data_IF_845815376072
#
_entry.id   IF_845815376072
#
_cell.length_a   1.000
_cell.length_b   1.000
_cell.length_c   1.000
_cell.angle_alpha   90.00
_cell.angle_beta   90.00
_cell.angle_gamma   90.00
#
_symmetry.space_group_name_H-M   'P 1'
#
loop_
_entity.id
_entity.type
_entity.pdbx_description
1 polymer ?
#
# COMPACT_ATOMS: atom_id res chain seq x y z
N UNK A 1 4.27 -20.28 12.88
CA UNK A 1 3.46 -18.72 12.59
C UNK A 1 2.06 -19.07 11.48
N UNK A 2 0.60 -18.96 11.65
CA UNK A 2 -0.31 -18.89 10.66
C UNK A 2 -0.26 -17.45 10.17
N UNK A 3 -0.98 -17.94 8.85
CA UNK A 3 -1.74 -17.13 8.02
C UNK A 3 -2.44 -15.68 8.06
N UNK A 4 -2.24 -14.45 8.72
CA UNK A 4 -3.42 -13.81 9.33
C UNK A 4 -4.40 -13.74 8.85
N UNK A 5 -4.48 -13.79 7.01
CA UNK A 5 -5.86 -13.31 6.69
C UNK A 5 -6.64 -15.25 6.73
N UNK A 6 -5.82 -16.04 7.02
CA UNK A 6 -6.80 -17.40 6.58
C UNK A 6 -6.85 -18.26 7.77
N UNK A 7 -5.61 -18.19 9.15
CA UNK A 7 -5.09 -19.24 9.86
C UNK A 7 -4.44 -20.23 9.74
N UNK A 8 -3.68 -20.83 8.03
CA UNK A 8 -3.31 -21.82 7.30
C UNK A 8 -1.38 -21.66 7.85
N UNK A 9 -0.70 -22.46 7.97
CA UNK A 9 0.96 -22.51 7.58
C UNK A 9 0.76 -21.34 6.82
N UNK A 10 1.89 -20.62 6.91
CA UNK A 10 2.60 -19.47 6.01
C UNK A 10 3.53 -19.96 6.04
N UNK A 11 4.40 -19.81 5.04
CA UNK A 11 5.32 -19.73 4.40
C UNK A 11 6.26 -18.46 3.79
N UNK A 12 5.28 -18.10 3.27
CA UNK A 12 5.82 -16.24 2.23
C UNK A 12 5.26 -15.18 3.01
N UNK A 13 6.56 -14.61 2.81
CA UNK A 13 6.37 -12.87 3.65
C UNK A 13 5.49 -12.21 2.33
N UNK A 14 5.11 -10.84 2.31
CA UNK A 14 4.27 -9.67 1.94
C UNK A 14 6.21 -9.03 1.19
N UNK A 15 6.07 -8.19 0.23
CA UNK A 15 7.22 -7.22 -0.31
C UNK A 15 6.50 -6.26 0.46
N UNK A 16 7.78 -5.41 1.41
CA UNK A 16 7.47 -3.98 1.82
C UNK A 16 7.09 -3.21 1.07
N UNK A 17 7.80 -2.81 -0.34
CA UNK A 17 7.21 -2.14 -1.19
C UNK A 17 6.61 -3.31 -2.20
N UNK A 18 5.42 -3.41 -3.06
CA UNK A 18 5.23 -3.98 -4.49
C UNK A 18 6.67 -4.27 -5.42
N UNK A 19 6.97 -5.20 -5.46
CA UNK A 19 8.27 -5.83 -6.49
C UNK A 19 8.09 -5.06 -8.05
N UNK A 20 6.90 -4.87 -8.18
CA UNK A 20 6.87 -4.59 -9.54
C UNK A 20 7.12 -3.18 -9.47
N UNK A 21 6.30 -2.16 -8.22
CA UNK A 21 7.01 -0.72 -8.58
C UNK A 21 8.29 -0.55 -8.27
N UNK A 22 8.74 -1.59 -7.46
CA UNK A 22 10.27 -1.06 -7.48
C UNK A 22 11.04 -1.43 -8.75
N UNK A 23 10.82 -2.29 -9.32
CA UNK A 23 10.85 -2.70 -10.93
C UNK A 23 11.14 -2.18 -11.90
N UNK A 24 9.42 -1.40 -12.05
CA UNK A 24 9.41 0.05 -12.79
C UNK A 24 9.97 1.15 -12.48
N UNK A 25 10.48 1.62 -11.25
CA UNK A 25 10.83 2.51 -10.71
C UNK A 25 12.35 2.73 -10.81
N UNK A 26 13.10 1.64 -10.34
CA UNK A 26 14.53 1.42 -10.14
C UNK A 26 15.16 1.11 -11.62
N UNK A 27 14.28 0.45 -12.47
CA UNK A 27 14.86 -0.68 -13.33
C UNK A 27 15.41 -1.74 -13.21
N UNK A 28 16.67 -2.13 -13.80
CA UNK A 28 17.40 -3.16 -13.63
C UNK A 28 18.79 -3.37 -12.12
N UNK A 29 17.99 -3.92 -11.43
CA UNK A 29 18.70 -4.53 -10.31
C UNK A 29 19.73 -5.58 -10.28
N UNK A 30 20.74 -5.32 -10.19
CA UNK A 30 21.75 -6.75 -9.84
C UNK A 30 22.91 -6.52 -9.08
N UNK A 31 24.01 -7.35 -8.71
CA UNK A 31 24.56 -7.20 -8.34
C UNK A 31 25.61 -6.22 -8.09
N UNK A 32 25.71 -5.95 -9.39
CA UNK A 32 26.68 -4.71 -9.89
C UNK A 32 26.05 -3.49 -9.73
N UNK A 33 24.57 -3.21 -10.02
CA UNK A 33 23.94 -2.09 -9.85
C UNK A 33 23.03 -2.58 -8.67
N UNK A 34 23.04 -2.63 -7.72
CA UNK A 34 22.34 -2.56 -6.08
C UNK A 34 21.47 -1.13 -6.22
N UNK A 35 20.33 -1.46 -5.99
CA UNK A 35 19.60 -0.76 -5.11
C UNK A 35 19.95 -0.72 -3.55
N UNK A 36 20.03 -0.07 -2.52
CA UNK A 36 20.33 0.67 -1.42
C UNK A 36 19.57 0.32 -0.10
N UNK A 37 19.14 -0.38 0.39
CA UNK A 37 18.16 -0.15 1.81
C UNK A 37 18.81 0.38 2.94
N UNK A 38 17.81 1.48 3.70
CA UNK A 38 18.11 2.15 4.52
C UNK A 38 16.83 1.76 5.76
N UNK A 39 17.17 1.48 6.81
CA UNK A 39 16.36 1.57 7.98
C UNK A 39 16.75 2.57 9.42
N UNK A 40 16.07 2.18 10.48
CA UNK A 40 16.35 2.87 11.66
C UNK A 40 18.28 2.17 12.32
N UNK A 41 18.15 1.16 12.04
CA UNK A 41 18.86 -0.01 12.19
C UNK A 41 20.23 -0.28 11.74
N UNK A 42 19.95 0.42 10.15
CA UNK A 42 20.90 -0.11 9.75
C UNK A 42 21.01 0.87 8.01
N UNK A 43 22.13 1.22 7.46
CA UNK A 43 22.14 2.29 6.31
C UNK A 43 23.17 1.69 5.14
N UNK A 44 22.73 1.56 3.92
CA UNK A 44 23.24 1.40 2.47
C UNK A 44 23.41 0.33 2.83
N UNK A 45 22.35 -0.52 3.27
CA UNK A 45 22.64 -2.10 2.84
C UNK A 45 22.36 -2.32 1.32
N UNK A 46 23.17 -2.74 0.55
CA UNK A 46 23.16 -3.37 -0.84
C UNK A 46 21.87 -4.61 -1.12
N UNK A 47 21.35 -4.56 -1.91
CA UNK A 47 20.15 -5.04 -2.59
C UNK A 47 20.59 -5.47 -4.21
N UNK A 48 20.80 -6.46 -4.51
CA UNK A 48 20.92 -7.08 -5.70
C UNK A 48 19.92 -7.61 -6.08
N UNK A 49 19.32 -8.06 -5.57
CA UNK A 49 17.85 -8.46 -6.19
C UNK A 49 16.25 -8.07 -5.65
N UNK A 50 15.29 -7.20 -6.34
CA UNK A 50 14.09 -7.04 -5.93
C UNK A 50 13.15 -8.72 -5.67
N UNK A 51 13.18 -9.67 -5.96
CA UNK A 51 12.23 -10.54 -5.42
C UNK A 51 12.73 -11.17 -4.90
N UNK A 52 14.11 -11.91 -4.76
CA UNK A 52 14.62 -12.84 -3.44
C UNK A 52 15.05 -12.40 -2.04
N UNK A 53 15.07 -10.94 -2.10
CA UNK A 53 15.70 -10.34 -1.25
C UNK A 53 15.14 -10.16 -0.31
N UNK A 54 14.84 -11.45 1.27
CA UNK A 54 14.39 -11.12 2.26
C UNK A 54 13.86 -10.12 2.87
N UNK A 55 15.27 -9.39 2.94
CA UNK A 55 15.24 -7.70 3.54
C UNK A 55 13.96 -6.70 2.83
N UNK A 56 13.41 -7.13 2.05
CA UNK A 56 12.48 -6.21 1.02
C UNK A 56 11.29 -7.02 1.23
N UNK A 57 10.84 -8.06 2.67
CA UNK A 57 9.58 -8.29 2.96
C UNK A 57 9.04 -8.23 4.20
N UNK A 58 8.15 -8.18 4.24
CA UNK A 58 7.53 -7.97 6.07
C UNK A 58 7.77 -9.19 6.70
N UNK A 59 7.81 -8.86 8.21
CA UNK A 59 8.30 -10.68 8.98
C UNK A 59 6.61 -11.01 9.29
N UNK A 60 5.69 -10.53 8.75
CA UNK A 60 4.47 -11.45 8.84
C UNK A 60 4.64 -12.19 7.07
N UNK A 61 3.59 -13.27 8.02
CA UNK A 61 3.53 -14.50 7.02
C UNK A 61 2.83 -14.50 6.90
N UNK A 62 2.28 -14.69 5.51
CA UNK A 62 1.22 -15.55 4.76
C UNK A 62 1.30 -17.13 4.13
N UNK A 63 0.41 -17.47 4.19
CA UNK A 63 0.19 -18.91 3.26
C UNK A 63 0.14 -18.37 1.28
N UNK A 64 0.69 -19.56 0.65
CA UNK A 64 0.91 -18.84 -0.97
C UNK A 64 -0.01 -18.77 -1.17
N UNK A 65 -1.63 -19.35 -0.99
CA UNK A 65 -2.71 -19.53 -1.32
C UNK A 65 -3.32 -18.16 -1.13
N UNK A 66 -3.25 -17.58 -0.20
CA UNK A 66 -3.37 -15.57 0.57
C UNK A 66 -2.20 -15.07 -0.76
N UNK A 67 -0.99 -14.84 -0.24
CA UNK A 67 -0.34 -14.24 -0.86
C UNK A 67 -0.57 -14.06 -2.55
N UNK A 68 -0.79 -15.34 -3.05
CA UNK A 68 -0.49 -15.48 -4.93
C UNK A 68 -1.75 -15.49 -5.22
N UNK A 69 -2.56 -16.47 -5.03
CA UNK A 69 -3.61 -16.77 -5.31
C UNK A 69 -4.88 -15.39 -5.46
N UNK A 70 -4.93 -15.34 -3.87
CA UNK A 70 -6.50 -14.84 -2.96
C UNK A 70 -6.24 -13.42 -3.41
N UNK A 71 -5.08 -12.78 -3.40
CA UNK A 71 -5.13 -10.98 -3.55
C UNK A 71 -4.56 -11.04 -5.19
N UNK A 72 -4.29 -11.78 -5.96
CA UNK A 72 -3.87 -11.59 -7.08
C UNK A 72 -4.65 -10.21 -8.16
N UNK A 73 -5.87 -10.06 -7.98
CA UNK A 73 -6.68 -9.76 -8.18
C UNK A 73 -6.56 -8.00 -7.87
N UNK A 74 -6.28 -7.62 -6.58
CA UNK A 74 -5.87 -6.43 -5.89
C UNK A 74 -4.77 -5.98 -6.62
N UNK A 75 -3.01 -7.12 -6.77
CA UNK A 75 -1.95 -6.84 -7.30
C UNK A 75 -2.20 -6.29 -8.31
N UNK A 76 -2.89 -6.78 -9.06
CA UNK A 76 -3.49 -5.98 -10.96
C UNK A 76 -4.11 -4.88 -10.70
N UNK A 77 -4.80 -4.85 -9.94
CA UNK A 77 -5.91 -3.16 -9.97
C UNK A 77 -4.66 -2.88 -9.13
N UNK A 78 -3.99 -2.48 -8.43
CA UNK A 78 -3.34 -1.68 -7.64
C UNK A 78 -2.03 -1.54 -8.94
N UNK A 79 -1.52 -2.29 -10.10
CA UNK A 79 -0.30 -2.27 -10.57
C UNK A 79 -1.15 -1.34 -12.11
N UNK A 80 -2.25 -1.67 -12.05
CA UNK A 80 -2.79 -0.96 -13.30
C UNK A 80 -2.85 1.00 -13.06
N UNK A 81 -3.29 1.04 -12.18
CA UNK A 81 -3.36 2.47 -11.14
C UNK A 81 -1.80 3.07 -10.79
N UNK A 82 -0.98 1.98 -10.11
CA UNK A 82 0.52 2.80 -9.91
C UNK A 82 1.18 2.90 -11.39
N UNK A 83 1.02 2.10 -12.51
CA UNK A 83 1.51 2.46 -13.67
C UNK A 83 0.87 3.45 -14.64
N UNK A 84 -0.44 3.58 -14.42
CA UNK A 84 -0.84 5.01 -15.02
C UNK A 84 -0.44 6.50 -14.59
N UNK A 85 -0.36 6.66 -13.05
CA UNK A 85 0.16 7.70 -12.09
C UNK A 85 1.22 7.75 -12.70
N UNK A 86 2.40 6.51 -12.38
CA UNK A 86 3.64 7.04 -12.75
C UNK A 86 3.55 8.03 -14.12
N UNK A 87 3.05 7.17 -15.53
CA UNK A 87 3.15 7.44 -16.70
C UNK A 87 3.11 8.92 -16.63
N UNK A 88 1.63 9.10 -16.11
CA UNK A 88 0.93 10.66 -16.17
C UNK A 88 1.52 11.77 -15.14
N UNK A 89 2.01 11.24 -14.25
CA UNK A 89 2.31 11.95 -13.00
C UNK A 89 2.67 13.54 -13.19
N UNK A 90 3.24 13.82 -14.53
CA UNK A 90 3.87 15.47 -14.62
C UNK A 90 2.54 16.19 -14.82
N UNK A 91 1.34 15.59 -16.11
CA UNK A 91 0.47 16.00 -16.13
C UNK A 91 -0.92 16.42 -15.06
N UNK A 92 -1.28 14.95 -14.28
CA UNK A 92 -1.59 15.09 -12.84
C UNK A 92 -1.29 16.02 -11.84
N UNK A 93 -0.19 16.03 -11.93
CA UNK A 93 0.34 16.85 -10.92
C UNK A 93 -0.10 18.89 -11.44
N UNK A 94 -0.14 19.10 -12.53
CA UNK A 94 -1.05 20.69 -13.14
C UNK A 94 -2.77 20.11 -12.73
N UNK A 95 -3.36 19.38 -12.78
CA UNK A 95 -4.78 19.14 -12.82
C UNK A 95 -5.26 18.65 -11.36
N UNK A 96 -4.18 18.17 -10.43
CA UNK A 96 -4.76 17.28 -9.43
C UNK A 96 -5.72 16.11 -9.38
N UNK A 97 -6.19 15.98 -10.71
CA UNK A 97 -6.88 15.16 -11.17
C UNK A 97 -6.98 13.97 -12.01
N UNK A 98 -7.36 12.81 -11.76
CA UNK A 98 -7.41 11.26 -12.78
C UNK A 98 -8.54 10.84 -13.05
N UNK A 99 -8.84 11.25 -14.07
CA UNK A 99 -9.82 10.00 -14.51
C UNK A 99 -9.86 9.13 -14.48
N UNK A 100 -10.61 8.43 -14.01
CA UNK A 100 -10.61 6.71 -13.19
C UNK A 100 -11.32 5.52 -14.42
N UNK A 101 -12.15 6.44 -15.32
CA UNK A 101 -12.51 5.48 -16.59
C UNK A 101 -11.26 5.34 -17.93
N UNK A 102 -10.25 6.10 -17.82
CA UNK A 102 -8.99 5.77 -18.49
C UNK A 102 -8.04 5.01 -17.67
N UNK A 103 -8.40 4.74 -16.59
CA UNK A 103 -7.37 3.19 -15.90
C UNK A 103 -8.37 2.29 -15.60
N UNK A 104 -9.99 2.44 -15.58
CA UNK A 104 -11.20 1.39 -15.40
C UNK A 104 -11.83 1.22 -16.24
N UNK A 105 -11.92 1.36 -17.36
CA UNK A 105 -13.01 1.32 -18.00
C UNK A 105 -13.76 0.42 -17.99
N UNK A 106 -15.46 0.77 -17.36
CA UNK A 106 -16.73 0.02 -17.25
C UNK A 106 -16.35 -0.63 -15.96
N UNK A 107 -15.86 -0.45 -14.99
CA UNK A 107 -14.80 -1.42 -13.91
C UNK A 107 -14.54 -0.30 -12.58
N UNK A 108 -15.15 0.84 -12.89
CA UNK A 108 -14.62 1.44 -11.30
C UNK A 108 -14.34 1.44 -10.05
N UNK A 109 -16.09 1.16 -9.67
CA UNK A 109 -16.04 1.00 -8.59
C UNK A 109 -15.54 -0.50 -8.14
N UNK A 110 -15.50 -1.44 -8.71
CA UNK A 110 -14.80 -2.88 -9.15
C UNK A 110 -13.37 -2.60 -8.66
N UNK A 111 -12.50 -2.00 -9.75
CA UNK A 111 -10.94 -2.01 -9.42
C UNK A 111 -10.94 -1.19 -8.11
N UNK A 112 -10.94 0.14 -7.44
CA UNK A 112 -11.20 0.59 -7.30
C UNK A 112 -11.28 0.01 -5.47
N UNK A 113 -11.96 -1.12 -5.58
CA UNK A 113 -12.20 -1.71 -3.78
C UNK A 113 -10.93 -2.58 -4.22
N UNK A 114 -10.87 -3.23 -5.38
CA UNK A 114 -9.59 -4.04 -5.37
C UNK A 114 -8.41 -3.35 -5.18
N UNK A 115 -8.25 -1.90 -5.33
CA UNK A 115 -6.80 -1.13 -5.06
C UNK A 115 -6.83 -1.17 -3.19
N UNK A 116 -8.53 -0.41 -2.79
CA UNK A 116 -8.20 -0.37 -1.13
C UNK A 116 -8.10 -1.62 -0.68
N UNK A 117 -8.56 -3.16 -1.16
CA UNK A 117 -7.88 -4.42 -0.55
C UNK A 117 -6.39 -4.97 -0.78
N UNK A 118 -5.69 -4.20 -2.03
CA UNK A 118 -4.43 -4.01 -1.93
C UNK A 118 -3.42 -3.80 -0.57
N UNK A 119 -4.37 -2.58 -0.50
CA UNK A 119 -3.72 -1.57 0.72
C UNK A 119 -4.38 -2.90 2.10
N UNK A 120 -5.41 -2.60 2.24
CA UNK A 120 -5.87 -3.98 3.57
C UNK A 120 -4.72 -4.93 3.57
N UNK A 121 -3.95 -5.71 2.78
CA UNK A 121 -3.22 -6.83 2.51
C UNK A 121 -1.98 -6.48 3.42
N UNK A 122 -1.60 -5.32 2.74
CA UNK A 122 -0.04 -4.52 2.93
C UNK A 122 0.02 -3.71 4.41
N UNK A 123 -1.25 -3.40 4.24
CA UNK A 123 -1.61 -2.20 6.01
C UNK A 123 -1.49 -3.71 6.95
N UNK A 124 -2.40 -4.61 7.07
CA UNK A 124 -2.20 -5.73 7.32
C UNK A 124 -1.43 -6.47 7.78
N UNK A 125 -0.17 -6.88 6.69
CA UNK A 125 0.94 -7.19 6.87
C UNK A 125 2.07 -6.51 7.86
N UNK A 126 1.70 -5.57 7.66
CA UNK A 126 2.83 -4.26 8.59
C UNK A 126 2.59 -4.45 9.71
N UNK A 127 1.10 -4.13 10.50
CA UNK A 127 0.79 -4.20 11.50
C UNK A 127 0.77 -5.14 12.37
N UNK A 128 0.98 -6.47 11.47
CA UNK A 128 1.19 -7.87 12.73
C UNK A 128 1.98 -7.56 12.52
N UNK A 129 3.45 -7.38 11.53
CA UNK A 129 4.96 -7.26 11.92
C UNK A 129 5.47 -6.45 12.94
N UNK A 130 5.02 -5.01 12.77
CA UNK A 130 5.34 -4.15 13.71
C UNK A 130 4.27 -3.90 15.32
N UNK A 131 3.64 -5.17 15.38
CA UNK A 131 2.94 -5.26 16.85
C UNK A 131 1.83 -4.33 17.07
N UNK A 132 1.43 -3.81 15.91
CA UNK A 132 0.40 -2.86 15.84
C UNK A 132 -1.49 -3.69 16.63
N UNK A 133 -1.63 -2.88 17.42
CA UNK A 133 -2.86 -3.69 18.27
C UNK A 133 -4.25 -3.10 17.11
N UNK A 134 -4.43 -3.78 16.36
CA UNK A 134 -5.78 -3.54 15.35
C UNK A 134 -6.63 -5.16 14.88
N UNK A 135 -7.81 -4.81 14.82
CA UNK A 135 -8.03 -5.86 14.89
C UNK A 135 -7.86 -6.52 13.32
N UNK A 136 -7.27 -7.67 13.83
CA UNK A 136 -6.73 -8.28 11.86
C UNK A 136 -8.02 -9.11 10.93
N UNK A 137 -8.44 -9.43 12.07
CA UNK A 137 -9.88 -10.37 11.74
C UNK A 137 -10.79 -9.81 10.56
N UNK A 138 -11.18 -8.29 10.94
CA UNK A 138 -12.14 -7.07 9.99
C UNK A 138 -11.34 -7.06 8.56
N UNK A 139 -9.95 -6.97 8.61
CA UNK A 139 -9.35 -7.32 7.76
C UNK A 139 -9.04 -8.55 6.98
N UNK A 140 -9.00 -9.24 7.97
CA UNK A 140 -9.05 -10.54 6.67
C UNK A 140 -10.01 -10.85 6.21
N UNK A 141 -11.48 -10.96 6.68
CA UNK A 141 -12.86 -10.81 6.43
C UNK A 141 -13.07 -10.16 4.91
N UNK A 142 -12.68 -8.87 4.77
CA UNK A 142 -12.44 -7.85 3.58
C UNK A 142 -11.95 -8.94 2.72
N UNK A 143 -10.77 -9.38 3.15
CA UNK A 143 -9.91 -9.74 1.77
C UNK A 143 -10.40 -11.11 1.61
N UNK A 144 -11.06 -12.06 2.39
CA UNK A 144 -11.78 -13.20 2.28
C UNK A 144 -12.96 -13.05 1.38
N UNK A 145 -13.93 -11.90 1.42
CA UNK A 145 -15.01 -11.91 1.07
C UNK A 145 -15.28 -10.92 -0.06
N UNK A 146 -13.98 -10.41 -0.07
CA UNK A 146 -13.60 -9.07 -1.23
C UNK A 146 -14.37 -8.02 -1.41
N UNK A 147 -14.91 -7.69 -0.02
CA UNK A 147 -15.65 -6.29 0.09
C UNK A 147 -14.41 -5.36 0.40
N UNK A 148 -15.44 -4.02 0.33
CA UNK A 148 -14.68 -2.91 1.01
C UNK A 148 -14.36 -3.16 2.50
N UNK A 149 -13.38 -2.73 2.87
CA UNK A 149 -12.95 -2.66 4.44
C UNK A 149 -13.44 -1.19 4.97
N UNK A 150 -14.57 -1.27 5.88
CA UNK A 150 -15.13 0.25 6.17
C UNK A 150 -14.10 1.51 7.30
N UNK A 151 -13.66 0.74 7.86
CA UNK A 151 -12.39 1.40 8.52
C UNK A 151 -11.03 1.62 7.72
N UNK A 152 -11.03 1.57 6.81
CA UNK A 152 -9.48 1.60 5.87
C UNK A 152 -9.92 2.72 4.51
N UNK A 153 -9.09 3.75 4.76
CA UNK A 153 -9.17 5.19 4.08
C UNK A 153 -7.85 5.35 3.04
N UNK A 154 -7.70 5.35 2.12
CA UNK A 154 -6.75 5.96 1.15
C UNK A 154 -7.13 7.42 0.73
N UNK A 155 -5.63 8.14 -0.03
CA UNK A 155 -5.25 8.86 -0.40
C UNK A 155 -4.01 9.34 -1.48
N UNK A 156 -3.94 9.68 -2.17
CA UNK A 156 -3.03 9.57 -3.44
C UNK A 156 -2.47 11.17 -3.10
N UNK A 157 -1.08 11.30 -3.07
CA UNK A 157 -0.57 12.37 -3.40
C UNK A 157 0.37 12.46 -3.89
N UNK A 158 0.75 13.66 -5.08
CA UNK A 158 1.81 13.89 -5.53
C UNK A 158 2.76 14.63 -4.73
N UNK A 159 4.35 14.03 -4.14
CA UNK A 159 5.79 14.61 -3.28
C UNK A 159 6.28 14.97 -4.62
N UNK A 160 6.23 16.52 -4.89
CA UNK A 160 7.07 16.68 -5.51
C UNK A 160 8.70 17.12 -4.92
N UNK A 161 9.46 15.71 -4.88
CA UNK A 161 10.83 15.80 -4.36
C UNK A 161 12.04 16.13 -4.87
N UNK A 162 12.47 16.95 -4.30
CA UNK A 162 13.94 17.48 -5.09
C UNK A 162 15.33 16.95 -4.96
N UNK A 163 14.84 15.23 -4.05
CA UNK A 163 15.97 14.71 -3.93
C UNK A 163 16.49 14.11 -5.42
N UNK A 164 17.82 13.98 -5.21
CA UNK A 164 18.97 13.67 -6.50
C UNK A 164 18.69 12.54 -6.55
N UNK A 165 18.32 11.34 -6.01
CA UNK A 165 17.86 9.88 -5.91
C UNK A 165 16.94 9.43 -5.77
N UNK A 166 16.69 8.37 -6.52
CA UNK A 166 15.28 7.58 -6.64
C UNK A 166 15.13 6.71 -5.52
N UNK A 167 14.01 7.14 -4.83
CA UNK A 167 13.69 6.30 -3.66
C UNK A 167 12.11 5.85 -3.54
N UNK A 168 12.48 4.61 -2.84
CA UNK A 168 10.76 4.04 -2.66
C UNK A 168 10.52 3.61 -0.66
N UNK A 169 9.29 3.44 -0.40
CA UNK A 169 9.60 3.38 1.11
C UNK A 169 8.50 3.32 1.85
N UNK A 170 8.28 3.05 3.24
CA UNK A 170 7.02 3.05 3.75
C UNK A 170 7.38 4.21 5.18
N UNK A 171 6.38 5.17 5.77
CA UNK A 171 6.95 5.51 6.82
C UNK A 171 6.46 4.23 7.75
N UNK A 172 7.07 4.75 9.07
CA UNK A 172 5.87 4.17 10.15
C UNK A 172 4.81 4.12 10.78
N UNK A 173 4.04 3.30 11.01
CA UNK A 173 3.08 3.28 11.57
C UNK A 173 2.44 3.97 12.77
N UNK A 174 1.85 4.94 12.44
CA UNK A 174 1.70 5.81 13.56
C UNK A 174 0.03 5.66 14.26
N UNK A 175 -0.06 5.39 15.34
CA UNK A 175 -1.17 4.35 15.82
C UNK A 175 -1.68 5.20 17.25
N UNK A 176 -2.72 5.39 17.31
CA UNK A 176 -3.62 6.03 18.56
C UNK A 176 -4.09 4.82 18.88
N UNK A 177 -3.86 4.19 20.31
CA UNK A 177 -4.39 3.74 20.92
C UNK A 177 -5.56 3.94 22.24
N UNK A 178 -6.66 3.07 22.22
CA UNK A 178 -7.67 3.46 23.48
C UNK A 178 -7.59 2.27 24.06
N UNK A 179 -7.26 1.71 25.38
CA UNK A 179 -7.47 0.56 25.94
C UNK A 179 -6.88 -0.52 25.20
N UNK A 180 -5.88 -0.36 24.57
CA UNK A 180 -4.91 -1.55 24.31
C UNK A 180 -5.33 -1.74 22.96
N UNK A 181 -6.16 -0.71 22.43
CA UNK A 181 -6.61 -1.28 20.70
C UNK A 181 -6.39 0.01 20.08
N UNK A 182 -5.81 -0.34 18.80
CA UNK A 182 -5.36 0.97 18.18
C UNK A 182 -7.04 1.76 17.36
N UNK A 183 -7.80 2.88 17.67
CA UNK A 183 -8.07 3.51 17.22
C UNK A 183 -8.26 4.33 15.65
N UNK A 184 -7.29 4.83 15.59
CA UNK A 184 -6.79 5.44 14.35
C UNK A 184 -5.64 4.92 14.31
N UNK A 185 -4.83 4.37 13.08
CA UNK A 185 -3.43 4.24 12.22
C UNK A 185 -3.43 5.27 11.12
N UNK A 186 -1.81 5.82 11.31
CA UNK A 186 -1.74 6.22 9.82
C UNK A 186 -0.36 5.63 9.27
N UNK A 187 0.05 5.62 7.88
CA UNK A 187 1.31 5.71 7.20
C UNK A 187 1.31 5.46 5.66
N UNK A 188 1.95 6.02 5.16
CA UNK A 188 2.38 6.17 3.52
C UNK A 188 3.06 4.91 2.47
N UNK A 189 2.89 4.52 1.46
CA UNK A 189 3.13 4.05 0.95
C UNK A 189 4.13 4.71 -0.56
N UNK A 190 4.99 5.14 -0.72
CA UNK A 190 5.75 5.77 -1.31
C UNK A 190 6.48 4.96 -2.61
N UNK A 191 7.03 5.47 -3.61
CA UNK A 191 7.16 5.06 -4.68
C UNK A 191 7.39 6.47 -5.72
N UNK A 192 8.69 6.95 -5.36
CA UNK A 192 9.62 8.07 -6.19
C UNK A 192 8.38 9.34 -5.72
N UNK A 193 7.30 10.05 -6.77
CA UNK A 193 6.97 11.24 -6.13
C UNK A 193 5.39 11.06 -6.24
N UNK A 194 5.27 9.38 -6.23
CA UNK A 194 4.27 9.24 -5.87
C UNK A 194 3.76 8.29 -4.52
N UNK A 195 2.81 9.16 -3.23
CA UNK A 195 2.39 8.37 -1.96
C UNK A 195 0.90 8.19 -2.12
N UNK A 196 0.68 7.20 -1.61
CA UNK A 196 -0.13 6.92 -0.89
C UNK A 196 -0.86 6.94 0.73
N UNK A 197 -1.27 7.31 1.01
CA UNK A 197 -1.59 7.64 2.60
C UNK A 197 -2.38 6.37 2.60
N UNK A 198 -1.91 5.82 3.93
CA UNK A 198 -3.33 4.30 3.93
C UNK A 198 -3.76 4.78 5.59
N UNK A 199 -4.99 4.99 5.98
CA UNK A 199 -5.35 5.46 7.57
C UNK A 199 -6.43 3.98 7.75
N UNK A 200 -6.38 3.92 8.84
CA UNK A 200 -6.98 3.02 9.79
C UNK A 200 -7.74 3.82 10.43
N UNK A 201 -9.33 3.71 10.69
CA UNK A 201 -10.03 4.73 11.49
C UNK A 201 -11.54 3.96 11.90
N UNK A 202 -11.47 3.64 13.33
CA UNK A 202 -12.93 3.24 13.82
C UNK A 202 -13.80 4.27 14.26
N UNK A 203 -12.83 5.22 14.76
CA UNK A 203 -13.84 6.88 15.12
C UNK A 203 -15.16 7.38 14.23
N UNK A 204 -16.15 6.99 14.53
CA UNK A 204 -16.80 8.06 13.72
C UNK A 204 -17.06 9.53 13.78
N UNK A 205 -17.05 9.96 12.31
CA UNK A 205 -17.00 11.43 12.08
C UNK A 205 -15.78 12.15 12.57
N UNK A 206 -14.33 11.17 12.15
CA UNK A 206 -13.41 11.89 12.47
C UNK A 206 -12.84 12.53 10.91
N UNK A 207 -13.67 13.19 10.28
CA UNK A 207 -13.47 14.23 8.95
C UNK A 207 -12.10 14.94 8.85
N UNK A 208 -11.66 15.60 10.07
CA UNK A 208 -10.27 16.23 10.20
C UNK A 208 -9.16 15.66 9.88
N UNK A 209 -8.99 13.96 10.23
CA UNK A 209 -7.76 13.37 10.51
C UNK A 209 -7.96 12.43 9.19
N UNK A 210 -9.06 12.38 8.57
CA UNK A 210 -9.28 11.67 7.05
C UNK A 210 -9.53 12.43 5.98
N UNK A 211 -8.87 13.65 5.79
CA UNK A 211 -9.17 15.10 5.62
C UNK A 211 -8.55 14.53 4.03
N UNK A 212 -9.17 14.52 2.93
CA UNK A 212 -8.41 13.97 1.66
C UNK A 212 -8.41 12.45 1.19
N UNK A 213 -9.31 11.54 2.41
CA UNK A 213 -8.92 10.50 2.28
C UNK A 213 -10.04 9.75 1.99
N UNK A 214 -10.53 8.51 1.18
CA UNK A 214 -11.51 8.30 0.87
C UNK A 214 -11.97 6.62 0.82
N UNK A 215 -12.89 6.50 1.08
CA UNK A 215 -13.06 4.61 0.60
C UNK A 215 -13.79 5.00 -1.01
N UNK A 216 -13.25 3.45 -1.37
CA UNK A 216 -13.77 2.92 -3.06
C UNK A 216 -14.79 3.65 -3.16
N UNK A 217 -16.19 3.30 -2.34
CA UNK A 217 -17.38 3.58 -2.29
C UNK A 217 -17.55 5.17 -2.70
N UNK A 218 -16.80 6.30 -1.82
CA UNK A 218 -16.51 7.36 -2.03
C UNK A 218 -15.72 8.04 -3.35
N UNK A 219 -15.45 7.24 -4.04
CA UNK A 219 -14.32 7.51 -5.12
C UNK A 219 -15.35 7.22 -6.51
N UNK A 220 -15.85 7.81 -7.53
CA UNK A 220 -16.60 7.97 -8.60
C UNK A 220 -15.86 8.14 -9.69
N UNK A 221 -15.52 9.11 -10.24
CA UNK A 221 -15.43 9.09 -11.79
C UNK A 221 -13.69 9.68 -11.46
N UNK A 222 -13.73 10.42 -10.62
CA UNK A 222 -12.24 11.18 -10.37
C UNK A 222 -11.78 11.01 -9.06
N UNK A 223 -10.45 10.54 -9.43
CA UNK A 223 -9.02 10.73 -8.50
C UNK A 223 -8.73 11.47 -8.32
N UNK A 224 -8.94 11.84 -7.01
CA UNK A 224 -7.72 14.59 -6.80
C UNK A 224 -6.47 13.05 -5.91
N UNK A 225 -5.24 13.49 -6.55
CA UNK A 225 -4.32 14.24 -6.53
C UNK A 225 -3.49 14.80 -4.78
N UNK A 226 -3.70 14.91 -3.72
CA UNK A 226 -3.51 15.74 -2.93
C UNK A 226 -1.86 16.37 -3.54
N UNK A 227 -1.02 17.81 -2.58
CA UNK A 227 0.25 17.93 -3.05
C UNK A 227 0.36 18.15 -1.36
N UNK A 228 1.39 17.21 -1.12
CA UNK A 228 2.33 17.28 0.00
C UNK A 228 3.56 18.15 0.29
#
# INVERSE_FOLDING_TARGET
MDCWICGQPATTGEHLIKASDLKSYFGNVSQQKPIYQHSEARKNLPIGSIKASSKLKSAARLCAKCNNERTSAHDKAWSKLSSYLQDNLRKISKSGEVKLHKVFPGSISRDMKLVQLFFVKHFGCRAVSDGVPINTESLSQAILNETEHPNIYISFLNIPTQLKHKYAGLTPIQAVNINGVSVFCSCAYIVGNLAVNIFYCTVENNQKALKGAKKPSEINKILNLGVL
#
